data_IF_121178026373
#
_entry.id   IF_121178026373
#
_cell.length_a   1.000
_cell.length_b   1.000
_cell.length_c   1.000
_cell.angle_alpha   90.00
_cell.angle_beta   90.00
_cell.angle_gamma   90.00
#
_symmetry.space_group_name_H-M   'P 1'
#
loop_
_entity.id
_entity.type
_entity.pdbx_description
1 polymer ?
#
# COMPACT_ATOMS: atom_id res chain seq x y z
N UNK A 1 56.11 -62.75 17.55
CA UNK A 1 54.92 -61.41 18.27
C UNK A 1 54.98 -60.10 18.10
N UNK A 2 54.28 -60.25 16.47
CA UNK A 2 54.15 -58.48 16.22
C UNK A 2 53.55 -57.66 16.75
N UNK A 3 53.70 -56.73 17.51
CA UNK A 3 53.55 -55.10 17.61
C UNK A 3 51.88 -54.56 16.78
N UNK A 4 51.05 -54.33 16.98
CA UNK A 4 50.25 -53.40 16.93
C UNK A 4 50.78 -51.88 17.38
N UNK A 5 50.82 -50.93 16.07
CA UNK A 5 50.85 -49.81 16.36
C UNK A 5 49.42 -48.63 16.25
N UNK A 6 48.49 -48.02 17.39
CA UNK A 6 47.54 -47.57 17.04
C UNK A 6 47.84 -46.30 16.84
N UNK A 7 47.15 -45.72 16.17
CA UNK A 7 47.36 -44.15 15.63
C UNK A 7 46.10 -43.82 15.78
N UNK A 8 46.42 -42.64 16.79
CA UNK A 8 45.33 -42.08 17.27
C UNK A 8 45.46 -40.63 16.44
N UNK A 9 44.55 -39.93 15.39
CA UNK A 9 44.17 -39.21 15.03
C UNK A 9 43.34 -38.53 15.33
N UNK A 10 43.80 -37.03 15.87
CA UNK A 10 43.15 -36.53 16.79
C UNK A 10 42.73 -35.20 15.37
N UNK A 11 41.15 -35.37 15.19
CA UNK A 11 40.47 -34.57 14.62
C UNK A 11 39.84 -33.18 15.35
N UNK A 12 40.32 -32.12 14.84
CA UNK A 12 40.66 -30.94 15.58
C UNK A 12 39.33 -30.13 14.26
N UNK A 13 37.98 -30.23 14.94
CA UNK A 13 37.13 -29.60 14.50
C UNK A 13 37.14 -28.05 14.50
N UNK A 14 37.79 -27.05 13.56
CA UNK A 14 37.17 -25.77 13.36
C UNK A 14 36.06 -25.66 13.46
N UNK A 15 35.52 -24.99 14.65
CA UNK A 15 34.68 -24.43 14.66
C UNK A 15 34.27 -22.98 13.80
N UNK A 16 33.75 -22.99 12.80
CA UNK A 16 33.56 -22.04 11.66
C UNK A 16 32.27 -21.24 12.30
N UNK A 17 32.60 -20.33 13.49
CA UNK A 17 31.45 -19.19 14.13
C UNK A 17 31.09 -18.65 13.16
N UNK A 18 30.08 -18.58 11.93
CA UNK A 18 29.21 -17.72 11.51
C UNK A 18 28.93 -16.33 12.21
N UNK A 19 29.89 -15.35 11.84
CA UNK A 19 29.57 -14.14 12.15
C UNK A 19 28.09 -13.96 11.58
N UNK A 20 27.60 -14.23 12.57
CA UNK A 20 25.84 -13.16 11.86
C UNK A 20 26.15 -11.78 11.52
N UNK A 21 26.49 -11.64 10.26
CA UNK A 21 26.18 -9.83 10.13
C UNK A 21 25.27 -9.49 10.70
N UNK A 22 25.51 -8.24 11.92
CA UNK A 22 24.21 -7.68 12.27
C UNK A 22 24.25 -6.17 11.59
N UNK A 23 23.33 -5.71 10.93
CA UNK A 23 23.23 -4.94 9.94
C UNK A 23 23.64 -3.36 11.15
N UNK A 24 24.16 -2.50 10.65
CA UNK A 24 24.11 -1.00 11.28
C UNK A 24 23.09 -0.17 11.65
N UNK A 25 21.95 -0.94 11.26
CA UNK A 25 20.37 -0.41 10.71
C UNK A 25 19.28 -0.43 11.99
N UNK A 26 20.10 -1.84 13.04
CA UNK A 26 18.68 -2.80 13.97
C UNK A 26 18.37 -1.40 14.33
N UNK A 27 18.89 -0.30 14.75
CA UNK A 27 18.25 0.52 15.77
C UNK A 27 16.81 0.92 15.19
N UNK A 28 16.52 1.24 13.61
CA UNK A 28 15.74 1.68 12.98
C UNK A 28 14.25 0.61 13.42
N UNK A 29 14.15 -0.58 13.95
CA UNK A 29 13.35 -1.12 13.79
C UNK A 29 12.30 -1.07 15.07
N UNK A 30 12.94 -0.96 16.51
CA UNK A 30 12.37 -0.52 17.93
C UNK A 30 12.15 1.07 17.62
N UNK A 31 12.86 1.90 16.93
CA UNK A 31 12.22 3.45 16.79
C UNK A 31 11.25 3.21 15.62
N UNK A 32 11.27 3.14 14.79
CA UNK A 32 9.92 2.91 13.66
C UNK A 32 8.67 2.66 14.85
N UNK A 33 8.63 1.29 15.18
CA UNK A 33 7.66 0.92 15.96
C UNK A 33 7.09 1.75 17.32
N UNK A 34 7.90 2.61 17.54
CA UNK A 34 7.47 3.47 18.71
C UNK A 34 6.78 5.30 18.51
N UNK A 35 7.09 5.03 17.13
CA UNK A 35 6.48 6.67 16.39
C UNK A 35 5.21 6.20 16.60
N UNK A 36 5.23 7.77 16.86
CA UNK A 36 3.57 8.17 17.54
C UNK A 36 2.85 8.60 16.54
N UNK A 37 2.53 8.31 15.34
CA UNK A 37 1.97 8.91 14.30
C UNK A 37 0.35 9.80 14.41
N UNK A 38 -0.03 11.13 14.50
CA UNK A 38 -1.10 11.40 14.44
C UNK A 38 -2.09 11.06 14.28
N UNK A 39 -3.30 10.99 14.82
CA UNK A 39 -4.71 10.39 13.86
C UNK A 39 -5.01 11.31 12.79
N UNK A 40 -5.55 10.91 11.82
CA UNK A 40 -5.79 11.81 10.42
C UNK A 40 -7.52 11.73 10.50
N UNK A 41 -7.86 13.14 10.42
CA UNK A 41 -9.35 13.33 10.29
C UNK A 41 -10.20 13.27 8.75
N UNK A 42 -10.85 13.05 8.52
CA UNK A 42 -11.64 13.40 7.06
C UNK A 42 -13.10 12.81 7.29
N UNK A 43 -13.93 13.95 6.36
CA UNK A 43 -15.13 14.02 6.31
C UNK A 43 -15.57 12.72 4.70
N UNK A 44 -16.27 11.91 5.11
CA UNK A 44 -16.18 11.18 4.21
C UNK A 44 -17.84 11.49 3.25
N UNK A 45 -16.85 12.44 2.13
CA UNK A 45 -18.03 13.00 1.62
C UNK A 45 -18.15 12.17 0.50
N UNK A 46 -19.60 12.35 -0.47
CA UNK A 46 -19.76 11.62 -1.64
C UNK A 46 -18.73 12.37 -2.46
N UNK A 47 -18.28 13.33 -2.88
CA UNK A 47 -17.48 13.74 -3.66
C UNK A 47 -16.23 13.41 -4.10
N UNK A 48 -15.35 12.62 -3.38
CA UNK A 48 -14.02 12.03 -3.57
C UNK A 48 -14.60 10.69 -4.65
N UNK A 49 -15.65 10.20 -4.23
CA UNK A 49 -15.79 8.95 -4.60
C UNK A 49 -15.93 9.26 -5.86
N UNK A 50 -17.35 10.06 -6.33
CA UNK A 50 -17.70 10.61 -7.72
C UNK A 50 -16.05 10.82 -8.83
N UNK A 51 -15.69 11.22 -7.87
CA UNK A 51 -15.02 12.09 -9.00
C UNK A 51 -13.71 10.95 -9.55
N UNK A 52 -13.81 10.00 -8.85
CA UNK A 52 -12.84 9.00 -8.89
C UNK A 52 -13.37 7.74 -9.65
N UNK A 53 -15.20 8.07 -9.68
CA UNK A 53 -15.42 7.22 -11.01
C UNK A 53 -15.61 7.21 -12.39
N UNK A 54 -15.18 8.97 -12.10
CA UNK A 54 -15.46 10.07 -13.51
C UNK A 54 -14.19 10.16 -13.81
N UNK A 55 -12.90 9.34 -12.90
CA UNK A 55 -12.03 9.38 -13.54
C UNK A 55 -11.29 8.27 -13.82
N UNK A 56 -11.86 6.84 -13.63
CA UNK A 56 -12.23 5.41 -14.23
C UNK A 56 -13.05 5.54 -14.79
N UNK A 57 -14.19 6.27 -15.40
CA UNK A 57 -15.03 5.73 -16.40
C UNK A 57 -14.83 5.04 -17.70
N UNK A 58 -13.75 6.01 -18.35
CA UNK A 58 -13.07 5.76 -20.10
C UNK A 58 -12.30 4.59 -19.94
N UNK A 59 -12.00 4.11 -18.44
CA UNK A 59 -10.83 2.86 -18.53
C UNK A 59 -11.69 1.65 -18.20
N UNK A 60 -12.71 1.70 -17.52
CA UNK A 60 -13.85 0.73 -17.37
C UNK A 60 -15.03 0.39 -18.04
N UNK A 61 -15.42 -1.14 -19.12
CA UNK A 61 -16.40 -1.07 -19.71
C UNK A 61 -17.48 -1.36 -19.43
N UNK A 62 -18.63 -0.20 -20.10
CA UNK A 62 -19.73 0.04 -19.86
C UNK A 62 -20.20 0.87 -18.17
N UNK A 63 -19.06 1.18 -17.62
CA UNK A 63 -18.95 2.14 -16.39
C UNK A 63 -19.72 3.36 -16.71
N UNK A 64 -20.92 3.86 -16.13
CA UNK A 64 -21.33 5.00 -15.93
C UNK A 64 -21.24 5.87 -14.58
N UNK A 65 -20.44 6.97 -14.49
CA UNK A 65 -20.29 7.77 -13.50
C UNK A 65 -21.62 8.19 -12.61
N UNK A 66 -21.86 7.72 -11.37
CA UNK A 66 -23.07 7.55 -10.78
C UNK A 66 -23.74 9.49 -11.01
N UNK A 67 -24.75 9.94 -10.79
CA UNK A 67 -25.46 10.99 -10.94
C UNK A 67 -25.84 11.77 -9.29
N UNK A 68 -24.59 12.68 -9.45
CA UNK A 68 -23.78 13.57 -8.52
C UNK A 68 -25.61 14.47 -8.07
N UNK A 69 -26.67 14.92 -8.96
CA UNK A 69 -27.71 15.62 -7.91
C UNK A 69 -28.14 14.86 -6.98
N UNK A 70 -27.88 13.31 -7.12
CA UNK A 70 -28.51 12.52 -6.04
C UNK A 70 -27.77 11.64 -5.30
N UNK A 71 -27.18 12.49 -4.34
CA UNK A 71 -26.10 11.79 -3.76
C UNK A 71 -27.11 10.68 -2.71
N UNK A 72 -26.24 9.70 -2.71
CA UNK A 72 -26.89 9.06 -1.74
C UNK A 72 -26.89 9.04 -0.32
N UNK A 73 -28.41 9.09 0.25
CA UNK A 73 -28.62 9.37 1.95
C UNK A 73 -27.51 8.15 2.92
N UNK A 74 -26.82 7.91 2.85
CA UNK A 74 -26.16 7.21 3.43
C UNK A 74 -25.64 5.81 2.98
N UNK A 75 -24.82 5.52 2.11
CA UNK A 75 -24.18 4.43 1.20
C UNK A 75 -23.05 4.48 1.71
N UNK A 76 -22.64 2.61 1.88
CA UNK A 76 -21.41 1.84 2.41
C UNK A 76 -20.65 2.66 1.34
N UNK A 77 -19.28 3.19 2.21
CA UNK A 77 -18.30 3.76 1.17
C UNK A 77 -17.78 2.15 0.08
N UNK A 78 -17.85 2.62 -1.50
CA UNK A 78 -17.30 1.77 -2.32
C UNK A 78 -15.54 1.37 -1.92
N UNK A 79 -15.51 -0.23 -1.87
CA UNK A 79 -14.23 -0.70 -2.34
C UNK A 79 -13.56 -0.36 -3.50
N UNK A 80 -12.50 -0.07 -3.65
CA UNK A 80 -11.67 -0.07 -2.46
C UNK A 80 -11.22 1.66 -2.28
N UNK A 81 -12.59 2.24 -2.08
CA UNK A 81 -12.22 3.84 -2.13
C UNK A 81 -11.90 4.40 -0.63
N UNK A 82 -11.57 4.01 0.59
CA UNK A 82 -10.70 4.20 1.75
C UNK A 82 -9.64 4.70 1.08
N UNK A 83 -9.00 4.48 0.02
CA UNK A 83 -7.90 5.34 -0.61
C UNK A 83 -8.28 6.86 -0.42
N UNK A 84 -9.04 7.28 -0.59
CA UNK A 84 -9.31 8.60 -1.20
C UNK A 84 -9.23 9.67 -0.18
N UNK A 85 -9.34 8.84 1.16
CA UNK A 85 -9.27 9.49 2.30
C UNK A 85 -8.38 9.52 3.61
N UNK A 86 -8.13 10.40 4.37
CA UNK A 86 -7.08 10.20 5.18
C UNK A 86 -5.72 9.82 4.99
N UNK A 87 -5.34 10.87 3.77
CA UNK A 87 -4.15 11.19 3.22
C UNK A 87 -3.68 12.49 4.33
N UNK A 88 -2.57 12.29 4.99
CA UNK A 88 -1.79 13.27 5.53
C UNK A 88 -1.88 14.76 4.85
N UNK A 89 -2.28 15.88 5.47
CA UNK A 89 -2.22 17.29 4.69
C UNK A 89 -1.37 17.83 5.29
N UNK A 90 -0.44 17.90 4.65
CA UNK A 90 1.10 18.54 4.68
C UNK A 90 1.61 19.54 4.45
N UNK A 91 2.07 20.80 4.68
CA UNK A 91 2.79 21.11 3.89
C UNK A 91 3.64 21.20 3.12
N UNK A 92 4.33 21.66 2.12
CA UNK A 92 5.34 21.24 1.17
C UNK A 92 6.26 20.78 1.52
N UNK A 93 7.14 22.67 2.65
CA UNK A 93 8.34 22.49 3.46
C UNK A 93 8.32 20.93 4.37
N UNK A 94 7.23 20.39 4.52
CA UNK A 94 7.21 19.18 5.09
C UNK A 94 7.43 17.65 4.47
N UNK A 95 7.16 17.82 3.43
CA UNK A 95 7.32 16.73 2.58
C UNK A 95 8.64 16.21 2.59
N UNK A 96 8.94 14.90 2.03
CA UNK A 96 10.33 14.35 1.74
C UNK A 96 10.82 14.88 0.48
N UNK A 97 11.73 15.35 -0.35
CA UNK A 97 12.33 15.80 -1.54
C UNK A 97 11.52 15.26 -2.44
N UNK A 98 11.11 13.82 -2.86
CA UNK A 98 10.12 12.98 -3.52
C UNK A 98 9.03 13.26 -3.61
N UNK A 99 8.34 14.15 -2.19
CA UNK A 99 6.94 14.97 -2.53
C UNK A 99 6.21 13.71 -1.70
N UNK A 100 6.61 13.06 -0.83
CA UNK A 100 6.28 11.83 0.09
C UNK A 100 6.37 12.29 1.56
N UNK A 101 5.08 11.69 2.51
CA UNK A 101 5.12 11.81 4.06
C UNK A 101 6.17 11.27 4.31
N UNK A 102 6.86 11.91 5.43
CA UNK A 102 7.59 11.52 6.39
C UNK A 102 7.39 10.34 7.33
N UNK A 103 6.43 10.27 7.81
CA UNK A 103 6.42 10.37 9.19
C UNK A 103 6.10 8.08 8.81
N UNK A 104 6.92 7.67 7.89
CA UNK A 104 6.66 6.19 7.76
C UNK A 104 8.27 5.98 6.83
N UNK A 105 8.80 7.30 6.87
CA UNK A 105 10.87 7.27 6.31
C UNK A 105 11.65 7.16 7.54
N UNK A 106 12.39 5.66 7.35
CA UNK A 106 13.33 5.14 8.02
C UNK A 106 14.46 6.45 8.20
N UNK A 107 14.57 7.48 6.98
CA UNK A 107 15.37 8.15 6.85
C UNK A 107 17.00 7.88 6.18
N UNK A 108 17.80 8.52 6.01
CA UNK A 108 18.83 8.81 5.50
C UNK A 108 19.72 7.29 5.93
N UNK A 109 19.94 6.75 4.70
CA UNK A 109 20.22 6.17 3.39
C UNK A 109 19.19 5.87 2.95
N UNK A 110 17.78 6.05 3.15
CA UNK A 110 16.65 4.69 3.05
C UNK A 110 15.52 6.05 2.13
N UNK A 111 16.10 7.06 0.62
CA UNK A 111 15.05 7.90 0.79
C UNK A 111 14.24 6.79 -0.04
N UNK A 112 14.87 6.08 -1.37
CA UNK A 112 13.58 5.31 -1.97
C UNK A 112 12.83 4.82 -1.46
N UNK A 113 11.47 4.30 -1.90
CA UNK A 113 10.38 3.61 -1.90
C UNK A 113 9.62 3.41 -2.55
N UNK A 114 9.24 1.82 -2.67
CA UNK A 114 8.83 1.06 -3.25
C UNK A 114 7.03 0.54 -2.40
N UNK A 115 6.19 0.85 -2.96
CA UNK A 115 5.00 0.02 -2.56
C UNK A 115 5.04 -1.70 -3.00
N UNK A 116 5.18 -2.48 -1.81
CA UNK A 116 5.27 -3.59 -2.46
C UNK A 116 3.91 -4.52 -2.07
N UNK A 117 2.86 -3.44 -1.44
CA UNK A 117 1.44 -4.43 -1.21
C UNK A 117 0.92 -4.18 -0.61
N UNK A 118 0.03 -4.94 0.34
CA UNK A 118 -0.83 -4.76 1.45
C UNK A 118 -1.91 -5.40 1.62
N UNK A 119 -3.02 -5.75 2.75
CA UNK A 119 -4.09 -6.27 2.83
C UNK A 119 -5.21 -4.97 3.11
N UNK A 120 -6.37 -5.46 2.99
CA UNK A 120 -7.30 -4.85 3.77
C UNK A 120 -8.72 -5.84 3.75
N UNK A 121 -9.10 -5.63 5.20
CA UNK A 121 -10.33 -6.36 5.59
C UNK A 121 -11.45 -5.11 5.93
N UNK A 122 -12.51 -5.54 5.31
CA UNK A 122 -13.61 -4.78 5.53
C UNK A 122 -14.69 -5.27 6.42
N UNK A 123 -15.37 -3.87 7.39
CA UNK A 123 -16.46 -5.52 8.23
C UNK A 123 -17.44 -5.33 7.88
N UNK A 124 -17.87 -6.26 8.28
CA UNK A 124 -19.40 -7.04 7.96
C UNK A 124 -20.49 -6.09 8.63
N UNK A 125 -19.80 -5.45 9.55
CA UNK A 125 -21.12 -5.30 10.66
C UNK A 125 -21.08 -3.39 10.82
N UNK A 126 -20.23 -2.88 10.60
CA UNK A 126 -19.81 -1.30 10.64
C UNK A 126 -19.53 -0.61 9.69
N UNK A 127 -19.64 -0.59 8.52
CA UNK A 127 -19.11 -0.49 7.43
C UNK A 127 -19.16 1.43 7.43
N UNK A 128 -18.35 1.79 6.83
CA UNK A 128 -18.10 3.57 6.58
C UNK A 128 -19.09 3.64 5.27
N UNK A 129 -19.77 4.86 5.81
CA UNK A 129 -20.84 5.51 5.40
C UNK A 129 -20.34 6.67 4.54
N UNK A 130 -21.11 6.94 3.28
CA UNK A 130 -20.46 8.21 2.44
C UNK A 130 -21.78 9.53 3.13
N UNK A 131 -22.09 9.94 3.91
CA UNK A 131 -23.01 10.48 4.09
C UNK A 131 -22.09 12.08 4.77
N UNK A 132 -21.30 12.31 4.59
CA UNK A 132 -20.57 13.44 5.17
C UNK A 132 -20.44 13.65 6.48
N UNK A 133 -20.19 12.62 7.71
CA UNK A 133 -19.67 12.48 8.90
C UNK A 133 -18.13 12.37 8.74
N UNK A 134 -17.31 13.17 9.95
CA UNK A 134 -16.39 13.16 9.94
C UNK A 134 -15.95 11.28 10.52
N UNK A 135 -14.80 10.84 10.25
CA UNK A 135 -14.11 9.98 10.64
C UNK A 135 -12.90 10.39 10.57
N UNK A 136 -12.02 9.08 11.21
CA UNK A 136 -10.31 9.03 11.49
C UNK A 136 -9.38 7.86 10.95
N UNK A 137 -8.44 8.11 10.86
CA UNK A 137 -7.51 7.03 10.70
C UNK A 137 -6.82 7.23 11.89
N UNK A 138 -6.41 5.85 12.41
CA UNK A 138 -5.37 5.97 13.36
C UNK A 138 -4.54 4.53 12.34
N UNK A 139 -2.80 5.76 12.50
CA UNK A 139 -1.79 4.51 12.08
C UNK A 139 -1.14 4.50 12.99
N UNK A 140 -0.32 3.21 13.00
CA UNK A 140 0.71 2.83 13.42
C UNK A 140 1.64 1.77 12.70
N UNK A 141 3.10 1.74 12.76
CA UNK A 141 4.02 1.03 12.16
C UNK A 141 4.40 -0.19 12.93
N UNK A 142 3.70 -1.79 12.28
CA UNK A 142 3.29 -2.89 13.02
C UNK A 142 4.97 -3.65 13.41
N UNK A 143 5.65 -3.14 12.15
CA UNK A 143 6.86 -3.41 11.45
C UNK A 143 8.00 -3.30 11.11
N UNK A 144 8.77 -2.97 11.17
CA UNK A 144 10.12 -2.58 10.26
C UNK A 144 11.73 -3.66 10.46
N UNK A 145 11.45 -3.95 9.03
CA UNK A 145 12.31 -5.35 9.58
C UNK A 145 13.40 -5.33 8.34
N UNK A 146 14.38 -5.06 8.59
CA UNK A 146 16.10 -5.04 8.03
C UNK A 146 16.35 -6.06 7.39
N UNK A 147 16.40 -5.97 5.85
CA UNK A 147 17.21 -7.25 5.09
C UNK A 147 17.91 -6.83 3.65
N UNK A 148 19.08 -7.54 3.64
CA UNK A 148 20.06 -7.54 2.49
C UNK A 148 21.52 -7.84 3.04
N UNK A 149 22.59 -8.03 2.25
CA UNK A 149 23.58 -7.67 2.30
C UNK A 149 24.13 -6.28 2.83
N UNK A 150 25.28 -5.98 3.63
CA UNK A 150 25.55 -4.80 3.74
C UNK A 150 26.13 -3.88 2.88
N UNK A 151 25.72 -2.47 2.65
CA UNK A 151 25.53 -1.63 1.97
C UNK A 151 24.35 -2.15 0.72
N UNK A 152 23.44 -2.78 1.01
CA UNK A 152 22.58 -3.46 -0.10
C UNK A 152 21.15 -3.65 0.61
N UNK A 153 21.28 -2.94 1.90
CA UNK A 153 20.13 -3.18 3.11
C UNK A 153 18.98 -2.41 2.34
N UNK A 154 17.88 -3.28 3.08
CA UNK A 154 16.53 -2.61 2.53
C UNK A 154 15.90 -2.72 3.77
N UNK A 155 14.79 -1.67 4.06
CA UNK A 155 13.77 -1.32 5.33
C UNK A 155 12.21 -1.93 4.69
N UNK A 156 11.63 -3.08 5.31
CA UNK A 156 10.75 -3.36 4.99
C UNK A 156 9.55 -2.61 6.43
N UNK A 157 9.13 -2.07 5.95
CA UNK A 157 7.68 -1.23 7.07
C UNK A 157 6.18 -1.86 6.76
N UNK A 158 5.83 -2.34 7.44
CA UNK A 158 4.27 -2.38 7.55
C UNK A 158 3.28 -1.38 8.54
N UNK A 159 2.94 -0.94 7.94
CA UNK A 159 1.95 0.09 8.32
C UNK A 159 0.43 -0.54 8.96
N UNK A 160 0.11 -0.19 9.55
CA UNK A 160 -1.55 -0.60 9.71
C UNK A 160 -2.44 0.12 10.04
N UNK A 161 -3.10 1.24 9.32
CA UNK A 161 -4.32 1.83 9.38
C UNK A 161 -5.61 1.26 10.06
N UNK A 162 -6.42 1.85 10.64
CA UNK A 162 -7.68 1.51 11.17
C UNK A 162 -8.48 2.60 10.84
N UNK A 163 -9.74 2.60 10.28
CA UNK A 163 -10.53 3.84 9.24
C UNK A 163 -12.03 3.37 10.15
N UNK A 164 -12.19 4.36 11.34
CA UNK A 164 -13.58 4.22 11.97
C UNK A 164 -14.44 5.51 12.11
N UNK A 165 -15.53 5.62 11.98
CA UNK A 165 -16.26 6.62 12.25
C UNK A 165 -15.64 7.33 13.45
N UNK A 166 -15.70 8.78 13.59
CA UNK A 166 -16.18 9.47 15.22
C UNK A 166 -17.67 9.07 16.11
N UNK A 167 -17.04 9.16 17.06
CA UNK A 167 -18.40 8.87 18.00
C UNK A 167 -18.96 10.57 17.90
N UNK A 168 -20.35 10.57 18.43
CA UNK A 168 -20.88 12.26 18.43
C UNK A 168 -20.36 12.98 19.60
N UNK A 169 -19.52 12.17 20.61
CA UNK A 169 -19.15 12.32 22.14
C UNK A 169 -17.77 13.31 21.69
N UNK A 170 -17.05 12.12 20.57
CA UNK A 170 -15.79 12.84 20.00
C UNK A 170 -15.57 14.00 19.15
N UNK A 171 -16.99 13.93 18.33
CA UNK A 171 -17.30 15.05 17.33
C UNK A 171 -17.72 16.22 18.16
N UNK A 172 -18.05 16.18 19.60
CA UNK A 172 -18.43 17.46 19.99
C UNK A 172 -17.23 17.81 20.65
N UNK A 173 -16.26 17.11 21.44
CA UNK A 173 -14.86 17.23 22.37
C UNK A 173 -14.24 17.57 21.04
N UNK A 174 -13.85 17.46 19.98
CA UNK A 174 -13.06 18.42 18.77
C UNK A 174 -13.58 19.61 18.78
N UNK A 175 -14.91 19.73 18.17
CA UNK A 175 -16.02 20.91 18.36
C UNK A 175 -15.61 22.32 19.15
N UNK A 176 -15.71 21.27 20.20
CA UNK A 176 -15.39 22.55 21.41
C UNK A 176 -13.96 23.26 21.78
N UNK A 177 -12.89 22.45 20.80
CA UNK A 177 -12.02 22.91 21.50
C UNK A 177 -11.77 24.67 20.41
N UNK A 178 -11.28 25.12 22.00
CA UNK A 178 -10.53 27.00 21.37
C UNK A 178 -9.97 26.59 20.02
N UNK A 179 -9.91 27.70 19.59
CA UNK A 179 -8.92 27.92 18.47
C UNK A 179 -7.40 28.44 19.18
N UNK A 180 -7.32 28.63 20.04
CA UNK A 180 -5.88 28.85 21.19
C UNK A 180 -5.78 27.28 21.92
N UNK A 181 -6.53 26.12 21.49
CA UNK A 181 -6.48 25.25 22.57
C UNK A 181 -4.88 24.85 22.53
N UNK A 182 -4.09 23.91 24.21
CA UNK A 182 -2.54 23.40 24.01
C UNK A 182 -2.74 21.97 23.32
N UNK A 183 -1.15 22.12 22.88
CA UNK A 183 -0.87 20.67 21.92
C UNK A 183 -1.56 19.76 22.78
N UNK A 184 -1.58 19.38 24.14
CA UNK A 184 -1.54 18.74 25.68
C UNK A 184 -3.14 18.13 25.37
N UNK A 185 -4.38 19.35 25.59
CA UNK A 185 -5.55 19.05 25.19
C UNK A 185 -6.07 18.28 23.58
N UNK A 186 -5.72 18.74 22.65
CA UNK A 186 -5.45 18.08 21.70
C UNK A 186 -5.16 16.67 21.57
N UNK A 187 -3.85 16.83 22.13
CA UNK A 187 -3.05 15.32 22.69
C UNK A 187 -3.82 14.39 23.30
N UNK A 188 -4.44 15.07 24.27
CA UNK A 188 -5.89 13.70 24.96
C UNK A 188 -6.91 13.23 24.30
N UNK A 189 -7.26 13.86 23.64
CA UNK A 189 -8.66 13.50 22.89
C UNK A 189 -7.99 12.79 21.99
N UNK A 190 -7.08 12.98 21.02
CA UNK A 190 -6.34 12.24 19.89
C UNK A 190 -5.97 10.71 21.28
N UNK A 191 -5.35 10.70 21.89
CA UNK A 191 -5.46 9.71 22.79
C UNK A 191 -6.22 8.64 23.14
N UNK A 192 -7.27 9.25 23.69
CA UNK A 192 -8.44 8.33 24.31
C UNK A 192 -9.64 8.11 22.90
N UNK A 193 -9.57 8.68 21.44
CA UNK A 193 -9.92 8.05 19.82
C UNK A 193 -8.98 6.96 19.98
N UNK A 194 -7.62 7.00 20.05
CA UNK A 194 -6.40 5.82 19.49
C UNK A 194 -6.54 4.67 20.27
N UNK A 195 -6.87 5.07 21.70
CA UNK A 195 -6.88 3.79 23.07
C UNK A 195 -8.71 2.99 22.32
N UNK A 196 -9.45 3.73 22.09
CA UNK A 196 -11.02 2.82 21.82
C UNK A 196 -10.10 2.19 20.63
N UNK A 197 -9.87 2.43 19.63
CA UNK A 197 -9.99 2.03 18.11
C UNK A 197 -8.88 1.30 17.71
N UNK A 198 -7.52 1.61 18.05
CA UNK A 198 -6.28 0.59 18.27
C UNK A 198 -6.80 -0.67 19.23
N UNK A 199 -5.50 -1.31 18.42
CA UNK A 199 -5.85 -3.06 18.97
C UNK A 199 -4.35 -3.91 18.80
N UNK A 200 -3.94 -4.56 19.98
CA UNK A 200 -2.65 -4.69 19.64
C UNK A 200 -2.66 -6.02 19.11
N UNK A 201 -3.77 -6.97 18.86
CA UNK A 201 -4.35 -8.36 18.28
C UNK A 201 -4.56 -7.24 17.06
N UNK A 202 -3.80 -8.12 16.12
CA UNK A 202 -3.95 -7.32 14.46
C UNK A 202 -4.68 -8.42 13.82
N UNK A 203 -5.53 -9.51 14.19
CA UNK A 203 -6.71 -9.75 13.72
C UNK A 203 -7.83 -8.96 14.23
N UNK A 204 -8.42 -8.48 15.78
CA UNK A 204 -8.98 -8.10 16.14
C UNK A 204 -9.35 -6.53 15.65
N UNK A 205 -10.56 -6.51 14.43
CA UNK A 205 -10.93 -5.38 13.76
C UNK A 205 -11.28 -4.32 14.91
N UNK A 206 -11.81 -5.17 16.23
CA UNK A 206 -12.45 -3.55 16.64
C UNK A 206 -13.84 -2.30 16.72
N UNK A 207 -13.61 -1.73 16.71
CA UNK A 207 -14.68 -0.32 15.83
C UNK A 207 -14.46 0.15 15.04
N UNK A 208 -13.61 -0.59 13.84
CA UNK A 208 -12.67 -0.04 12.27
C UNK A 208 -13.89 -0.47 11.37
N UNK A 209 -14.03 0.71 10.64
CA UNK A 209 -14.83 -0.19 9.21
C UNK A 209 -13.60 -0.80 8.07
N UNK A 210 -12.74 -0.01 8.27
CA UNK A 210 -11.74 -1.06 7.04
C UNK A 210 -10.26 -0.90 8.17
N UNK A 211 -9.85 -2.12 8.17
CA UNK A 211 -7.97 -2.36 8.62
C UNK A 211 -7.87 -2.54 7.34
N UNK A 212 -6.62 -1.52 6.76
CA UNK A 212 -6.08 -1.43 6.35
C UNK A 212 -4.20 -2.18 6.39
N UNK A 213 -3.65 -2.68 5.46
CA UNK A 213 -2.44 -2.45 5.79
C UNK A 213 -0.92 -2.38 4.96
N UNK A 214 -0.64 -1.49 4.96
CA UNK A 214 0.41 -1.18 3.80
C UNK A 214 1.95 -1.34 3.82
N UNK A 215 2.41 -2.40 3.05
CA UNK A 215 3.95 -2.78 3.27
C UNK A 215 4.63 -1.64 1.97
N UNK A 216 5.56 -1.39 2.52
CA UNK A 216 6.72 -0.50 1.66
C UNK A 216 7.81 -1.17 2.13
N UNK A 217 8.44 -0.77 1.16
CA UNK A 217 9.70 -1.32 1.21
C UNK A 217 11.02 0.33 0.77
N UNK A 218 11.87 0.87 1.32
CA UNK A 218 12.71 1.19 1.61
C UNK A 218 14.49 0.97 0.72
N UNK A 219 14.47 1.41 -0.13
CA UNK A 219 16.35 1.63 -0.40
C UNK A 219 16.97 2.41 -0.51
N UNK A 220 17.81 2.04 -0.10
CA UNK A 220 19.33 3.11 0.36
C UNK A 220 19.49 3.66 -1.07
N UNK A 221 20.02 5.14 -0.79
CA UNK A 221 20.33 5.51 -2.67
C UNK A 221 21.74 4.84 -3.08
N UNK A 222 21.25 4.51 -3.68
CA UNK A 222 21.93 4.29 -5.47
C UNK A 222 22.56 4.99 -5.84
N UNK A 223 23.47 5.61 -6.27
CA UNK A 223 23.64 6.38 -7.03
C UNK A 223 23.36 5.76 -8.75
N UNK A 224 22.71 6.10 -9.74
CA UNK A 224 22.02 5.98 -10.89
C UNK A 224 23.40 5.42 -11.39
N UNK A 225 23.26 3.64 -11.84
CA UNK A 225 24.66 2.90 -12.69
C UNK A 225 24.11 4.52 -13.78
N UNK A 226 25.46 4.35 -14.69
CA UNK A 226 25.50 5.45 -15.29
C UNK A 226 25.08 4.43 -16.56
N UNK A 227 24.20 5.53 -17.28
CA UNK A 227 23.52 5.03 -18.49
C UNK A 227 24.66 5.11 -19.62
N UNK A 228 25.68 3.64 -19.74
CA UNK A 228 26.36 3.63 -20.79
C UNK A 228 25.26 2.80 -21.82
N UNK A 229 25.27 3.76 -23.28
CA UNK A 229 25.07 2.38 -24.25
C UNK A 229 25.06 1.75 -24.23
N UNK A 230 24.79 0.67 -24.08
CA UNK A 230 25.47 -0.63 -24.35
C UNK A 230 25.56 -1.64 -22.91
N UNK A 231 24.96 -1.42 -22.20
CA UNK A 231 24.58 -2.39 -20.46
C UNK A 231 23.77 -2.99 -21.37
N UNK A 232 23.00 -3.06 -21.96
CA UNK A 232 21.55 -3.89 -22.19
C UNK A 232 21.51 -5.71 -22.53
N UNK A 233 23.10 -6.11 -22.72
CA UNK A 233 23.18 -7.11 -22.70
C UNK A 233 23.58 -8.33 -22.18
N UNK A 234 24.24 -7.31 -20.60
CA UNK A 234 25.04 -8.11 -19.60
C UNK A 234 24.61 -8.51 -18.62
N UNK A 235 23.34 -7.87 -18.13
CA UNK A 235 22.37 -7.93 -17.21
C UNK A 235 21.32 -9.03 -17.20
N UNK A 236 21.49 -9.85 -16.43
CA UNK A 236 20.33 -11.00 -16.35
C UNK A 236 18.79 -10.37 -16.63
N UNK A 237 18.33 -10.87 -17.42
CA UNK A 237 17.21 -10.22 -17.66
C UNK A 237 15.98 -10.69 -17.04
N UNK A 238 15.23 -10.24 -16.24
CA UNK A 238 14.50 -10.35 -15.34
C UNK A 238 13.50 -10.99 -15.35
N UNK A 239 13.24 -11.78 -14.95
CA UNK A 239 12.50 -13.40 -14.86
C UNK A 239 10.79 -13.12 -14.62
N UNK A 240 10.52 -13.05 -15.78
CA UNK A 240 8.80 -13.08 -16.29
C UNK A 240 8.20 -13.95 -15.23
N UNK A 241 7.38 -13.64 -14.61
CA UNK A 241 6.47 -14.34 -13.74
C UNK A 241 5.18 -14.59 -14.50
N UNK A 242 4.91 -15.57 -14.80
CA UNK A 242 3.54 -15.95 -15.50
C UNK A 242 2.47 -15.96 -14.61
N UNK A 243 1.19 -15.75 -15.42
CA UNK A 243 -0.36 -16.18 -14.07
C UNK A 243 -0.24 -17.42 -14.45
N UNK A 244 -0.85 -17.91 -13.03
CA UNK A 244 -1.08 -19.40 -12.30
C UNK A 244 -1.67 -20.19 -12.73
N UNK A 245 -2.99 -19.07 -13.56
CA UNK A 245 -4.30 -19.79 -13.95
C UNK A 245 -4.67 -18.94 -15.21
N UNK A 246 -5.59 -19.29 -15.99
CA UNK A 246 -6.35 -18.79 -17.33
C UNK A 246 -7.48 -18.03 -16.19
N UNK A 247 -7.47 -16.56 -16.77
CA UNK A 247 -8.54 -15.46 -16.66
C UNK A 247 -9.97 -15.96 -16.53
N UNK A 248 -10.73 -16.52 -15.72
CA UNK A 248 -12.51 -17.01 -16.08
C UNK A 248 -13.37 -16.07 -15.49
N UNK A 249 -13.22 -15.32 -15.04
CA UNK A 249 -14.05 -14.19 -14.46
C UNK A 249 -14.15 -12.51 -15.74
N UNK A 250 -12.84 -12.14 -15.88
CA UNK A 250 -12.48 -10.94 -16.49
C UNK A 250 -10.84 -11.19 -17.06
N UNK A 251 -10.90 -10.45 -17.98
CA UNK A 251 -9.81 -10.06 -18.88
C UNK A 251 -9.85 -8.52 -19.35
N UNK A 252 -9.39 -7.83 -19.16
CA UNK A 252 -9.39 -6.08 -19.12
C UNK A 252 -7.92 -5.41 -19.41
N UNK A 253 -7.92 -4.72 -20.75
CA UNK A 253 -6.83 -4.09 -20.60
C UNK A 253 -6.76 -2.68 -20.99
N UNK A 254 -6.24 -1.70 -20.26
CA UNK A 254 -6.10 -0.41 -20.15
C UNK A 254 -5.15 0.21 -20.86
N UNK A 255 -4.77 1.16 -21.45
CA UNK A 255 -3.34 2.01 -21.47
C UNK A 255 -3.81 3.22 -20.50
N UNK A 256 -3.52 3.41 -19.47
CA UNK A 256 -3.49 4.37 -18.90
C UNK A 256 -2.01 5.64 -19.24
N UNK A 257 -2.77 6.92 -19.19
CA UNK A 257 -1.91 8.39 -19.31
C UNK A 257 -1.61 8.71 -18.05
N UNK A 258 -0.81 9.80 -18.16
CA UNK A 258 -0.66 10.97 -17.50
C UNK A 258 -1.77 12.01 -16.55
N UNK A 259 -2.77 11.98 -17.91
CA UNK A 259 -4.41 12.36 -16.80
C UNK A 259 -4.81 11.90 -15.83
N UNK A 260 -4.66 10.36 -16.36
CA UNK A 260 -5.18 9.27 -15.32
C UNK A 260 -4.73 9.34 -13.90
N UNK A 261 -3.09 9.26 -13.90
CA UNK A 261 -2.51 9.51 -12.89
C UNK A 261 -2.24 10.46 -12.08
N UNK A 262 -2.62 11.88 -12.79
CA UNK A 262 -2.65 12.99 -11.93
C UNK A 262 -3.94 13.15 -11.35
N UNK A 263 -4.86 12.45 -11.86
CA UNK A 263 -5.89 12.75 -11.08
C UNK A 263 -6.22 12.22 -10.38
N UNK A 264 -5.49 10.53 -10.26
CA UNK A 264 -5.27 9.73 -8.89
C UNK A 264 -4.06 10.25 -7.90
N UNK A 265 -3.24 11.22 -8.24
CA UNK A 265 -2.51 11.14 -7.62
C UNK A 265 -3.38 12.78 -6.46
N UNK A 266 -3.72 13.24 -7.48
CA UNK A 266 -4.51 14.35 -6.70
C UNK A 266 -5.66 14.05 -5.50
N UNK A 267 -6.60 13.03 -5.97
CA UNK A 267 -7.60 12.50 -5.30
C UNK A 267 -7.00 11.79 -4.04
N UNK A 268 -5.77 11.24 -3.92
CA UNK A 268 -4.96 10.47 -2.95
C UNK A 268 -4.19 11.43 -2.33
N UNK A 269 -4.35 12.96 -2.46
CA UNK A 269 -3.22 14.15 -2.45
C UNK A 269 -2.09 13.07 -2.14
N UNK A 270 -1.65 12.77 -3.16
CA UNK A 270 0.14 11.95 -3.29
C UNK A 270 0.96 13.31 -4.07
N UNK A 271 1.75 13.51 -3.76
CA UNK A 271 3.15 14.63 -4.38
C UNK A 271 3.39 14.02 -4.72
N UNK A 272 4.14 12.24 -4.82
CA UNK A 272 5.14 11.81 -5.13
C UNK A 272 6.06 11.69 -6.42
N UNK A 273 7.17 12.20 -6.68
CA UNK A 273 7.55 12.68 -7.98
C UNK A 273 7.07 11.72 -9.51
N UNK A 274 7.28 10.12 -8.97
CA UNK A 274 7.63 9.07 -9.58
C UNK A 274 6.25 9.03 -10.21
N UNK A 275 5.21 9.52 -10.01
CA UNK A 275 3.77 9.28 -10.57
C UNK A 275 3.28 11.27 -11.68
N UNK A 276 4.37 11.90 -11.18
CA UNK A 276 4.59 13.02 -11.94
C UNK A 276 5.34 13.79 -12.70
N UNK A 277 6.75 13.32 -12.27
CA UNK A 277 7.87 13.71 -12.92
C UNK A 277 8.50 12.92 -13.69
N UNK A 278 8.39 13.06 -15.18
CA UNK A 278 9.07 12.08 -15.90
C UNK A 278 10.72 12.24 -16.01
N UNK A 279 11.49 13.11 -15.45
CA UNK A 279 12.79 13.76 -15.20
C UNK A 279 12.55 13.03 -14.33
N UNK A 280 12.15 13.20 -12.83
CA UNK A 280 12.60 12.54 -11.47
C UNK A 280 12.68 11.23 -11.82
N UNK A 281 11.98 10.25 -12.63
CA UNK A 281 11.74 8.98 -12.80
C UNK A 281 12.84 8.36 -13.24
N UNK A 282 13.49 8.79 -14.33
CA UNK A 282 14.54 8.54 -15.53
C UNK A 282 15.85 8.89 -14.40
N UNK A 283 15.91 10.53 -14.00
CA UNK A 283 17.48 10.51 -13.13
C UNK A 283 17.79 10.06 -12.28
N UNK A 284 16.67 10.54 -11.30
CA UNK A 284 16.92 9.99 -9.57
C UNK A 284 16.51 8.52 -9.25
N UNK A 285 15.52 8.12 -10.20
CA UNK A 285 15.17 6.50 -9.92
C UNK A 285 15.44 5.50 -10.42
N UNK A 286 15.52 5.55 -11.69
CA UNK A 286 16.27 4.67 -12.96
C UNK A 286 15.06 4.30 -13.93
N UNK A 287 13.84 4.79 -13.82
CA UNK A 287 12.90 4.26 -14.51
C UNK A 287 12.87 4.78 -15.82
N UNK A 288 11.97 4.36 -16.84
CA UNK A 288 11.77 4.46 -17.94
C UNK A 288 10.88 5.51 -18.16
N UNK A 289 9.48 5.50 -17.61
CA UNK A 289 8.80 6.61 -17.73
C UNK A 289 8.16 6.70 -16.06
N UNK A 290 6.85 7.38 -15.98
CA UNK A 290 6.14 8.04 -15.18
C UNK A 290 5.56 6.67 -14.60
N UNK A 291 5.73 5.93 -13.10
CA UNK A 291 4.89 4.63 -12.79
C UNK A 291 3.53 4.59 -12.81
N UNK A 292 2.71 3.56 -12.91
CA UNK A 292 1.60 3.76 -12.69
C UNK A 292 1.34 3.43 -11.04
N UNK A 293 0.26 4.25 -10.51
CA UNK A 293 0.46 3.51 -8.97
C UNK A 293 0.03 2.11 -8.59
N UNK A 294 0.59 1.88 -7.63
CA UNK A 294 0.33 0.89 -6.93
C UNK A 294 -1.05 0.50 -6.16
N UNK A 295 -1.61 1.07 -5.66
CA UNK A 295 -3.08 1.34 -4.95
C UNK A 295 -4.04 1.90 -6.53
N UNK A 296 -4.10 1.98 -7.28
CA UNK A 296 -4.56 2.69 -8.73
C UNK A 296 -4.54 1.52 -9.11
N UNK A 297 -4.03 0.36 -9.10
CA UNK A 297 -4.05 -1.36 -9.59
C UNK A 297 -4.81 -1.98 -8.79
N UNK A 298 -4.65 -1.77 -7.67
CA UNK A 298 -5.53 -2.29 -6.65
C UNK A 298 -6.70 -2.03 -7.04
N UNK A 299 -7.31 -0.72 -7.04
CA UNK A 299 -8.63 0.11 -7.41
C UNK A 299 -8.91 -0.46 -8.84
N UNK A 300 -8.08 -0.98 -9.93
CA UNK A 300 -8.83 -1.04 -11.09
C UNK A 300 -9.26 -2.97 -10.84
N UNK A 301 -8.46 -3.63 -9.96
CA UNK A 301 -8.69 -5.47 -9.54
C UNK A 301 -9.76 -5.07 -8.78
N UNK A 302 -10.42 -4.14 -8.01
CA UNK A 302 -11.07 -4.43 -7.03
C UNK A 302 -12.44 -4.38 -7.68
N UNK A 303 -12.81 -3.06 -8.18
CA UNK A 303 -14.17 -2.38 -9.07
C UNK A 303 -14.33 -3.64 -10.33
N UNK A 304 -13.45 -4.23 -11.40
CA UNK A 304 -13.58 -5.01 -12.24
C UNK A 304 -13.80 -6.53 -11.35
N UNK A 305 -13.62 -7.27 -10.34
CA UNK A 305 -13.63 -8.08 -9.58
C UNK A 305 -14.93 -7.42 -9.03
N UNK A 306 -15.37 -6.69 -8.55
CA UNK A 306 -16.84 -6.41 -7.93
C UNK A 306 -17.91 -6.63 -8.62
N UNK A 307 -17.73 -6.20 -10.42
CA UNK A 307 -18.23 -6.24 -11.39
C UNK A 307 -18.45 -7.69 -11.80
N UNK A 308 -17.91 -8.80 -11.56
CA UNK A 308 -17.73 -10.12 -11.88
C UNK A 308 -18.59 -10.83 -11.08
N UNK A 309 -18.24 -10.26 -9.66
CA UNK A 309 -19.19 -11.03 -8.56
C UNK A 309 -20.19 -11.00 -9.11
N UNK A 310 -21.07 -12.73 -8.33
CA UNK A 310 -22.18 -12.81 -8.43
C UNK A 310 -23.68 -12.32 -7.28
N UNK A 311 -24.19 -11.93 -7.63
CA UNK A 311 -25.92 -11.32 -6.87
C UNK A 311 -25.27 -11.94 -5.37
N UNK A 312 -25.22 -10.80 -4.33
CA UNK A 312 -25.31 -10.43 -2.70
C UNK A 312 -23.64 -11.40 -2.40
N UNK A 313 -22.81 -11.17 -3.67
CA UNK A 313 -21.27 -11.29 -2.86
C UNK A 313 -20.66 -10.27 -2.61
N UNK A 314 -19.90 -9.68 -1.36
CA UNK A 314 -19.51 -8.68 -0.85
C UNK A 314 -17.93 -9.42 -0.70
N UNK A 315 -16.83 -8.30 -1.28
CA UNK A 315 -15.27 -8.67 -0.68
C UNK A 315 -15.14 -8.00 0.52
N UNK A 316 -14.87 -9.45 1.48
CA UNK A 316 -14.60 -9.35 2.46
C UNK A 316 -12.79 -9.21 2.78
N UNK A 317 -12.28 -9.36 2.49
CA UNK A 317 -10.91 -9.27 2.76
C UNK A 317 -9.85 -9.48 1.61
N UNK A 318 -8.84 -8.84 1.32
CA UNK A 318 -8.05 -8.94 0.48
C UNK A 318 -6.44 -8.85 0.84
N UNK A 319 -5.18 -9.33 0.34
CA UNK A 319 -4.34 -9.16 0.15
C UNK A 319 -3.48 -9.49 -1.39
N UNK A 320 -2.72 -8.27 -1.24
CA UNK A 320 -1.93 -7.95 -2.96
C UNK A 320 -1.09 -8.01 -2.75
N UNK A 321 0.31 -7.85 -3.72
CA UNK A 321 1.80 -7.98 -3.77
C UNK A 321 2.19 -7.20 -4.82
N UNK A 322 2.98 -6.19 -4.94
CA UNK A 322 3.67 -5.48 -6.40
C UNK A 322 4.74 -6.07 -6.98
N UNK A 323 4.75 -7.03 -7.63
CA UNK A 323 5.89 -8.02 -7.02
C UNK A 323 7.02 -7.02 -8.57
N UNK A 324 6.21 -5.84 -9.63
CA UNK A 324 6.77 -5.02 -10.73
C UNK A 324 6.84 -4.11 -11.15
N UNK A 325 7.32 -2.91 -11.29
CA UNK A 325 6.61 -1.41 -11.92
C UNK A 325 5.51 -1.66 -13.28
N UNK A 326 4.83 -1.19 -13.03
CA UNK A 326 3.71 -0.83 -14.54
C UNK A 326 4.07 0.57 -14.70
N UNK A 327 3.82 0.97 -16.09
CA UNK A 327 3.82 2.46 -16.83
C UNK A 327 2.94 3.04 -17.07
N UNK A 328 3.21 4.45 -17.26
CA UNK A 328 2.54 5.10 -18.23
C UNK A 328 2.01 4.81 -19.40
N UNK A 329 1.57 4.93 -20.48
CA UNK A 329 1.83 4.66 -21.66
C UNK A 329 2.36 3.42 -22.43
N UNK A 330 1.41 3.04 -21.24
CA UNK A 330 1.73 1.02 -21.41
C UNK A 330 0.86 0.09 -21.27
N UNK A 331 0.09 -0.66 -22.18
CA UNK A 331 -1.07 -1.55 -21.66
C UNK A 331 -0.94 -1.99 -20.57
N UNK A 332 -2.03 -2.13 -19.35
CA UNK A 332 -2.00 -3.01 -18.49
C UNK A 332 -2.81 -3.93 -18.88
N UNK A 333 -3.05 -5.05 -18.19
CA UNK A 333 -4.18 -6.05 -18.17
C UNK A 333 -4.26 -6.74 -16.98
N UNK A 334 -5.30 -6.27 -16.79
CA UNK A 334 -6.29 -6.70 -15.48
C UNK A 334 -6.89 -7.91 -15.78
N UNK A 335 -7.10 -8.86 -14.76
CA UNK A 335 -7.39 -10.30 -14.81
C UNK A 335 -7.90 -10.91 -13.46
N UNK A 336 -9.04 -11.70 -13.99
CA UNK A 336 -9.41 -12.11 -12.23
C UNK A 336 -9.66 -13.49 -12.94
N UNK A 337 -10.05 -14.42 -11.68
CA UNK A 337 -10.23 -16.15 -11.44
C UNK A 337 -11.00 -16.38 -9.97
N UNK A 338 -12.27 -17.31 -10.48
CA UNK A 338 -12.36 -17.56 -9.38
C UNK A 338 -11.55 -19.10 -8.81
N UNK A 339 -10.78 -18.93 -7.43
CA UNK A 339 -9.88 -19.76 -6.71
C UNK A 339 -10.76 -20.81 -6.06
N UNK A 340 -12.40 -21.40 -5.93
CA UNK A 340 -13.05 -21.86 -5.21
C UNK A 340 -13.96 -20.97 -4.78
N UNK A 341 -15.05 -21.68 -3.71
CA UNK A 341 -16.14 -21.12 -3.09
C UNK A 341 -15.55 -19.73 -2.25
N UNK A 342 -16.27 -18.49 -2.89
CA UNK A 342 -15.80 -17.41 -2.09
C UNK A 342 -14.22 -16.84 -2.01
N UNK A 343 -13.76 -17.31 -2.69
CA UNK A 343 -12.20 -17.09 -3.27
C UNK A 343 -11.92 -16.51 -4.53
N UNK A 344 -10.95 -15.88 -4.62
CA UNK A 344 -10.49 -15.34 -5.83
C UNK A 344 -9.38 -14.70 -6.12
N UNK A 345 -8.57 -15.01 -7.14
CA UNK A 345 -7.56 -14.78 -7.29
C UNK A 345 -7.35 -12.92 -8.68
N UNK A 346 -6.64 -12.17 -8.44
CA UNK A 346 -6.82 -11.20 -9.49
C UNK A 346 -5.00 -10.73 -9.46
N UNK A 347 -4.94 -10.46 -10.73
CA UNK A 347 -3.38 -10.06 -11.15
C UNK A 347 -3.76 -8.72 -12.30
N UNK A 348 -2.24 -8.09 -12.08
CA UNK A 348 -2.07 -6.71 -13.36
C UNK A 348 -1.10 -7.85 -13.89
N UNK A 349 -0.86 -7.80 -15.71
CA UNK A 349 -0.03 -8.11 -16.73
C UNK A 349 0.65 -7.23 -17.12
N UNK A 350 1.89 -6.75 -17.63
CA UNK A 350 2.44 -5.39 -18.15
C UNK A 350 2.34 -6.39 -19.42
N UNK A 351 2.61 -4.93 -20.39
CA UNK A 351 3.26 -5.47 -22.08
C UNK A 351 4.14 -6.98 -22.22
N UNK A 352 5.01 -7.08 -21.19
CA UNK A 352 5.49 -8.18 -21.70
C UNK A 352 4.83 -9.83 -21.21
N UNK A 353 3.51 -9.76 -20.80
CA UNK A 353 2.39 -10.81 -20.00
C UNK A 353 2.87 -11.16 -18.80
N UNK A 354 3.92 -10.78 -18.11
CA UNK A 354 3.83 -10.78 -16.82
C UNK A 354 3.21 -10.36 -15.80
N UNK A 355 3.52 -11.24 -14.58
CA UNK A 355 2.41 -10.42 -13.59
C UNK A 355 3.64 -9.81 -12.59
N UNK A 356 2.62 -8.52 -13.00
CA UNK A 356 3.10 -7.14 -11.70
C UNK A 356 2.65 -6.94 -10.97
N UNK A 357 1.13 -7.12 -10.21
CA UNK A 357 0.92 -6.95 -9.23
C UNK A 357 -0.24 -8.50 -9.45
N UNK A 358 -0.20 -8.80 -8.10
CA UNK A 358 -1.04 -10.01 -7.81
C UNK A 358 -1.96 -10.25 -6.12
N UNK A 359 -2.95 -10.78 -6.31
CA UNK A 359 -3.42 -10.11 -5.26
C UNK A 359 -4.71 -11.34 -4.74
N UNK A 360 -5.16 -12.31 -3.51
CA UNK A 360 -5.82 -13.09 -3.27
C UNK A 360 -7.09 -12.40 -2.52
N UNK A 361 -8.53 -12.94 -2.57
CA UNK A 361 -9.76 -12.08 -2.24
C UNK A 361 -10.41 -12.81 -1.61
N UNK A 362 -11.76 -12.87 -0.75
CA UNK A 362 -12.25 -13.38 0.09
C UNK A 362 -12.97 -12.49 0.55
N UNK A 363 -14.35 -13.35 -0.21
CA UNK A 363 -16.04 -12.55 -0.42
C UNK A 363 -16.65 -13.01 0.76
N UNK A 364 -17.61 -13.02 1.31
CA UNK A 364 -18.59 -12.82 2.14
C UNK A 364 -20.34 -12.65 1.28
N UNK A 365 -20.93 -13.80 1.76
CA UNK A 365 -22.43 -13.84 1.51
C UNK A 365 -23.28 -12.79 2.10
N UNK A 366 -23.72 -11.51 1.90
CA UNK A 366 -24.85 -10.72 3.27
C UNK A 366 -26.42 -12.06 3.35
#
# INVERSE_FOLDING_TARGET
MRGVRTINRSVTALGQTTRRWQSSYVHLEPEMQARKIKPIFDDLTPLNSYRLDVSLADFIPGAKPPNILQPPSSTPLPIPHHLLYFEPTLPAPQLLPDGTNPAHSPGAPFHRRMWAGGSVTYSPTGPLLLNGARAVCIEGIRSATIKGLPGQEKVFVSIERRLAPLLPTETQALAALPLSASDANIAQIEDDIRGRIWRDDDADLGPAGVLERRNIVFLQDSKPAPTSKGADDAAPKPKILKPNREPTLFRHTILPDSRLLFRFSALTFNAHAIHLDPLFCREQEGHRDLLFHGPLSFTFMMVLLQRSLKGGEKVGFVEYRNLAPLYCNEEVTFCGAADGEGRYEVWAEGTDGGVKVKGSVRTRTE
#
